data_IF_120847659757
#
_entry.id   IF_120847659757
#
_cell.length_a   1.000
_cell.length_b   1.000
_cell.length_c   1.000
_cell.angle_alpha   90.00
_cell.angle_beta   90.00
_cell.angle_gamma   90.00
#
_symmetry.space_group_name_H-M   'P 1'
#
loop_
_entity.id
_entity.type
_entity.pdbx_description
1 polymer ?
#
# COMPACT_ATOMS: atom_id res chain seq x y z
N UNK A 1 3.34 13.33 -14.91
CA UNK A 1 2.47 13.08 -14.41
C UNK A 1 1.10 12.66 -14.78
N UNK A 2 0.28 13.41 -15.64
CA UNK A 2 -0.66 12.19 -16.29
C UNK A 2 -0.51 11.59 -16.81
N UNK A 3 0.16 11.16 -17.50
CA UNK A 3 0.54 9.85 -17.89
C UNK A 3 0.59 8.77 -16.70
N UNK A 4 1.29 9.60 -15.59
CA UNK A 4 1.41 8.37 -14.42
C UNK A 4 0.08 8.11 -13.77
N UNK A 5 -1.28 9.48 -13.55
CA UNK A 5 -2.09 9.38 -13.33
C UNK A 5 -3.35 8.37 -14.07
N UNK A 6 -2.86 8.36 -15.40
CA UNK A 6 -3.95 7.08 -16.45
C UNK A 6 -3.34 5.81 -16.26
N UNK A 7 -2.14 5.77 -15.39
CA UNK A 7 -1.62 4.74 -15.22
C UNK A 7 -2.29 3.84 -13.86
N UNK A 8 -2.13 4.72 -13.02
CA UNK A 8 -2.58 4.29 -11.23
C UNK A 8 -4.17 4.01 -11.83
N UNK A 9 -5.05 5.05 -12.41
CA UNK A 9 -6.53 5.00 -13.01
C UNK A 9 -6.67 3.29 -13.09
N UNK A 10 -5.86 3.14 -14.37
CA UNK A 10 -6.29 1.67 -15.20
C UNK A 10 -5.66 0.52 -14.05
N UNK A 11 -4.81 0.55 -12.82
CA UNK A 11 -4.43 -0.04 -13.03
C UNK A 11 -5.68 -0.60 -11.39
N UNK A 12 -5.97 0.78 -10.43
CA UNK A 12 -7.16 1.04 -9.98
C UNK A 12 -8.61 0.35 -10.35
N UNK A 13 -8.93 0.49 -11.65
CA UNK A 13 -9.35 -0.12 -12.17
C UNK A 13 -9.96 -1.36 -12.27
N UNK A 14 -8.88 -2.42 -12.67
CA UNK A 14 -8.63 -3.73 -12.72
C UNK A 14 -8.49 -4.15 -11.03
N UNK A 15 -8.43 -3.81 -9.94
CA UNK A 15 -8.60 -3.98 -8.46
C UNK A 15 -10.05 -3.57 -8.41
N UNK A 16 -11.06 -2.92 -8.93
CA UNK A 16 -12.26 -2.43 -8.21
C UNK A 16 -12.73 -3.60 -9.38
N UNK A 17 -12.47 -4.12 -10.42
CA UNK A 17 -13.19 -4.96 -11.01
C UNK A 17 -13.71 -6.75 -9.97
N UNK A 18 -12.21 -6.74 -9.58
CA UNK A 18 -12.20 -7.93 -8.69
C UNK A 18 -12.83 -7.47 -7.50
N UNK A 19 -13.05 -6.46 -7.33
CA UNK A 19 -14.46 -6.10 -5.32
C UNK A 19 -14.92 -7.02 -5.33
N UNK A 20 -16.33 -7.50 -6.36
CA UNK A 20 -17.63 -8.15 -6.24
C UNK A 20 -17.34 -9.62 -6.25
N UNK A 21 -16.14 -10.39 -6.91
CA UNK A 21 -15.62 -11.64 -6.48
C UNK A 21 -15.10 -11.80 -5.11
N UNK A 22 -14.39 -10.95 -4.86
CA UNK A 22 -13.41 -10.80 -3.78
C UNK A 22 -14.55 -10.68 -2.56
N UNK A 23 -15.76 -9.68 -2.33
CA UNK A 23 -16.62 -9.40 -1.69
C UNK A 23 -17.87 -10.95 -1.22
N UNK A 24 -17.68 -11.71 -2.66
CA UNK A 24 -19.00 -13.03 -2.60
C UNK A 24 -17.78 -14.14 -2.10
N UNK A 25 -16.50 -14.27 -2.26
CA UNK A 25 -15.72 -15.10 -1.43
C UNK A 25 -15.71 -15.10 0.08
N UNK A 26 -15.32 -13.74 0.19
CA UNK A 26 -15.03 -13.37 1.70
C UNK A 26 -16.52 -13.64 2.09
N UNK A 27 -17.88 -13.31 1.83
CA UNK A 27 -18.68 -13.73 2.32
C UNK A 27 -18.87 -15.14 2.84
N UNK A 28 -18.69 -15.90 1.64
CA UNK A 28 -18.96 -17.45 1.66
C UNK A 28 -17.84 -18.17 2.66
N UNK A 29 -16.77 -17.36 3.23
CA UNK A 29 -15.63 -17.82 4.05
C UNK A 29 -16.63 -17.31 5.19
N UNK A 30 -17.11 -16.11 5.65
CA UNK A 30 -17.50 -15.86 6.88
C UNK A 30 -18.57 -16.30 7.46
N UNK A 31 -19.46 -16.59 6.30
CA UNK A 31 -20.79 -16.68 6.35
C UNK A 31 -21.92 -15.42 7.13
N UNK A 32 -23.09 -15.68 7.23
CA UNK A 32 -24.11 -14.55 7.15
C UNK A 32 -24.15 -13.79 8.61
N UNK A 33 -23.47 -14.15 9.52
CA UNK A 33 -23.47 -13.55 10.54
C UNK A 33 -22.17 -13.58 11.45
N UNK A 34 -22.11 -12.36 10.66
CA UNK A 34 -20.83 -11.54 11.09
C UNK A 34 -21.37 -10.25 11.84
N UNK A 35 -22.23 -10.65 13.02
CA UNK A 35 -22.55 -9.50 14.22
C UNK A 35 -21.27 -9.51 15.06
N UNK A 36 -20.68 -9.92 15.07
CA UNK A 36 -19.52 -10.23 16.47
C UNK A 36 -18.03 -9.90 15.73
N UNK A 37 -17.28 -9.44 16.61
CA UNK A 37 -15.90 -9.73 16.14
C UNK A 37 -15.01 -11.45 16.77
N UNK A 38 -14.34 -11.68 15.40
CA UNK A 38 -14.13 -12.93 15.06
C UNK A 38 -12.69 -13.41 16.52
N UNK A 39 -12.90 -14.53 17.06
CA UNK A 39 -11.48 -14.52 17.91
C UNK A 39 -10.63 -15.19 17.20
N UNK A 40 -9.44 -15.21 17.58
CA UNK A 40 -8.40 -15.05 16.50
C UNK A 40 -8.31 -16.92 16.42
N UNK A 41 -8.76 -17.87 16.79
CA UNK A 41 -8.72 -18.91 16.55
C UNK A 41 -10.07 -19.22 15.23
N UNK A 42 -10.99 -18.36 14.96
CA UNK A 42 -11.44 -17.79 13.90
C UNK A 42 -10.95 -16.99 12.79
N UNK A 43 -10.61 -16.24 13.37
CA UNK A 43 -9.95 -15.20 11.99
C UNK A 43 -8.74 -16.62 11.26
N UNK A 44 -7.91 -16.60 12.25
CA UNK A 44 -7.17 -17.82 11.87
C UNK A 44 -7.33 -19.05 10.98
N UNK A 45 -8.39 -19.63 11.18
CA UNK A 45 -8.81 -20.41 10.61
C UNK A 45 -9.66 -19.43 8.90
N UNK A 46 -10.51 -18.55 8.86
CA UNK A 46 -11.02 -17.76 8.03
C UNK A 46 -9.83 -17.54 6.72
N UNK A 47 -8.75 -16.91 7.37
CA UNK A 47 -7.57 -16.41 6.60
C UNK A 47 -6.74 -17.97 5.68
N UNK A 48 -6.87 -19.34 6.79
CA UNK A 48 -6.86 -20.21 5.66
C UNK A 48 -7.31 -20.75 4.64
N UNK A 49 -8.75 -20.57 5.19
CA UNK A 49 -9.98 -20.88 4.12
C UNK A 49 -9.16 -19.92 3.10
N UNK A 50 -9.37 -18.71 3.29
CA UNK A 50 -9.19 -17.61 2.32
C UNK A 50 -8.42 -17.88 1.26
N UNK A 51 -6.99 -18.42 1.37
CA UNK A 51 -5.67 -18.85 0.68
C UNK A 51 -5.84 -19.78 0.04
N UNK A 52 -6.79 -21.19 0.61
CA UNK A 52 -6.99 -22.22 0.09
C UNK A 52 -7.33 -21.94 -1.12
N UNK A 53 -8.90 -21.22 -0.77
CA UNK A 53 -9.99 -20.78 -2.07
C UNK A 53 -9.11 -20.37 -2.91
N UNK A 54 -8.20 -18.85 -2.65
CA UNK A 54 -7.68 -18.01 -3.39
C UNK A 54 -6.82 -19.05 -5.00
N UNK A 55 -6.46 -20.53 -3.73
CA UNK A 55 -5.79 -20.90 -4.52
C UNK A 55 -6.42 -21.79 -5.71
N UNK A 56 -7.51 -22.21 -4.89
CA UNK A 56 -8.31 -23.34 -6.06
C UNK A 56 -9.38 -22.21 -7.33
N UNK A 57 -9.25 -21.30 -6.95
CA UNK A 57 -10.11 -20.12 -7.74
C UNK A 57 -9.14 -19.66 -9.14
N UNK A 58 -8.31 -18.91 -8.70
CA UNK A 58 -7.33 -18.83 -9.77
C UNK A 58 -6.63 -19.87 -11.05
N UNK A 59 -7.15 -20.84 -10.91
CA UNK A 59 -6.90 -21.58 -11.95
C UNK A 59 -5.32 -22.19 -12.53
N UNK A 60 -5.09 -21.68 -13.66
CA UNK A 60 -3.50 -21.19 -14.56
C UNK A 60 -3.17 -20.11 -14.04
N UNK A 61 -4.18 -18.92 -13.16
CA UNK A 61 -2.85 -17.63 -13.29
C UNK A 61 -2.42 -17.96 -12.05
N UNK A 62 -2.89 -18.43 -11.20
CA UNK A 62 -2.18 -19.18 -9.57
C UNK A 62 -0.62 -19.20 -10.04
N UNK A 63 -0.30 -20.44 -11.02
CA UNK A 63 1.61 -20.17 -11.14
C UNK A 63 1.86 -19.48 -11.15
N UNK A 64 1.81 -18.26 -12.36
CA UNK A 64 2.27 -17.35 -11.92
C UNK A 64 2.51 -16.01 -11.27
N UNK A 65 1.46 -16.08 -10.44
CA UNK A 65 1.62 -15.45 -9.11
C UNK A 65 2.42 -16.22 -8.18
N UNK A 66 2.24 -17.92 -7.72
CA UNK A 66 3.39 -18.56 -6.91
C UNK A 66 4.78 -17.96 -7.43
N UNK A 67 5.22 -17.78 -8.67
CA UNK A 67 5.92 -17.60 -9.09
C UNK A 67 6.86 -16.45 -8.77
N UNK A 68 5.71 -15.50 -8.89
CA UNK A 68 6.30 -13.84 -8.46
C UNK A 68 6.62 -13.84 -6.64
N UNK A 69 5.55 -13.96 -6.46
CA UNK A 69 5.72 -14.47 -5.05
C UNK A 69 7.48 -15.46 -4.49
N UNK A 70 7.06 -16.24 -4.71
CA UNK A 70 8.76 -17.05 -4.71
C UNK A 70 9.69 -16.11 -5.23
N UNK A 71 9.90 -15.78 -6.46
CA UNK A 71 11.21 -14.69 -6.86
C UNK A 71 10.86 -13.55 -5.69
N UNK A 72 10.04 -12.77 -5.03
CA UNK A 72 10.26 -12.19 -4.22
C UNK A 72 10.98 -12.40 -3.08
N UNK A 73 10.19 -13.24 -2.54
CA UNK A 73 10.91 -13.87 -0.83
C UNK A 73 12.39 -14.21 -1.59
N UNK A 74 12.90 -14.75 -2.37
CA UNK A 74 14.41 -15.28 -2.62
C UNK A 74 15.27 -14.37 -2.73
N UNK A 75 14.83 -13.03 -3.54
CA UNK A 75 15.78 -11.70 -3.37
C UNK A 75 15.61 -11.37 -1.67
N UNK A 76 14.36 -10.88 -1.32
CA UNK A 76 14.69 -10.38 -0.13
C UNK A 76 15.58 -11.05 0.76
N UNK A 77 15.16 -12.69 0.93
CA UNK A 77 15.95 -13.55 1.94
C UNK A 77 17.79 -12.93 1.83
N UNK A 78 17.94 -13.33 -0.08
CA UNK A 78 19.39 -12.66 -0.13
C UNK A 78 20.04 -11.18 -0.28
N UNK A 79 18.73 -10.45 0.10
CA UNK A 79 19.64 -9.10 0.94
C UNK A 79 19.89 -8.91 2.11
N UNK A 80 18.84 -10.38 2.92
CA UNK A 80 18.91 -9.55 4.26
C UNK A 80 20.39 -10.73 4.76
N UNK A 81 20.17 -11.85 4.18
CA UNK A 81 21.74 -12.89 3.82
C UNK A 81 22.84 -11.66 3.89
N UNK A 82 23.01 -10.98 2.82
CA UNK A 82 23.96 -9.81 2.56
C UNK A 82 24.30 -9.09 3.75
N UNK A 83 23.14 -8.46 4.33
CA UNK A 83 23.27 -7.64 5.35
C UNK A 83 23.51 -8.30 6.44
N UNK A 84 23.07 -9.11 6.96
CA UNK A 84 23.75 -10.30 8.19
C UNK A 84 25.25 -10.75 8.03
N UNK A 85 25.81 -10.71 6.65
CA UNK A 85 27.69 -10.83 6.77
C UNK A 85 27.96 -9.11 6.52
N UNK A 86 27.51 -8.41 6.14
CA UNK A 86 28.03 -7.11 6.27
C UNK A 86 27.89 -6.19 7.68
N UNK A 87 27.48 -6.83 8.44
CA UNK A 87 27.34 -5.79 9.88
C UNK A 87 28.89 -6.73 10.73
N UNK A 88 29.32 -7.10 9.84
CA UNK A 88 31.26 -7.23 10.03
C UNK A 88 32.20 -6.05 10.49
N UNK A 89 32.92 -5.88 11.36
CA UNK A 89 34.23 -5.67 11.60
C UNK A 89 35.16 -5.67 10.57
N UNK A 90 35.13 -5.32 9.16
CA UNK A 90 36.08 -6.24 8.32
C UNK A 90 35.18 -6.99 6.92
N UNK A 91 35.37 -6.22 5.84
CA UNK A 91 35.14 -6.49 4.21
C UNK A 91 33.99 -6.65 4.01
N UNK A 92 34.32 -5.59 2.58
CA UNK A 92 32.45 -5.26 2.02
C UNK A 92 32.00 -6.40 0.74
N UNK A 93 31.31 -7.66 1.08
CA UNK A 93 30.67 -8.14 -0.29
C UNK A 93 29.64 -7.45 -0.40
N UNK A 94 30.03 -6.67 -1.51
CA UNK A 94 28.67 -6.41 -1.89
C UNK A 94 27.58 -7.45 -2.63
N UNK A 95 25.98 -6.79 -2.21
CA UNK A 95 25.07 -7.43 -3.31
C UNK A 95 25.61 -8.23 -4.63
N UNK A 96 26.35 -8.08 -5.57
CA UNK A 96 26.89 -8.42 -6.88
C UNK A 96 27.30 -9.33 -6.29
N UNK A 97 28.19 -9.72 -5.86
CA UNK A 97 29.58 -10.89 -5.17
C UNK A 97 28.43 -12.14 -4.71
N UNK A 98 27.71 -11.82 -3.88
CA UNK A 98 26.71 -13.13 -3.30
C UNK A 98 25.92 -13.89 -4.47
N UNK A 99 25.72 -12.88 -5.34
CA UNK A 99 24.74 -13.83 -6.61
C UNK A 99 25.68 -14.65 -7.51
N UNK A 100 27.01 -13.87 -7.74
CA UNK A 100 27.80 -14.55 -8.56
C UNK A 100 28.65 -15.70 -8.07
N UNK A 101 28.69 -15.97 -6.55
CA UNK A 101 28.91 -17.67 -6.00
C UNK A 101 28.01 -18.22 -5.79
N UNK A 102 27.00 -17.80 -5.71
CA UNK A 102 25.88 -18.81 -5.15
C UNK A 102 24.89 -19.33 -6.42
N UNK A 103 25.40 -19.09 -7.79
CA UNK A 103 24.93 -19.57 -9.06
C UNK A 103 23.22 -19.43 -9.09
N UNK A 104 22.72 -18.31 -8.31
CA UNK A 104 21.04 -18.18 -8.12
C UNK A 104 20.47 -17.64 -9.29
N UNK A 105 21.19 -16.76 -10.47
CA UNK A 105 20.88 -16.22 -11.43
C UNK A 105 20.17 -17.36 -12.50
N UNK A 106 21.19 -18.56 -12.54
CA UNK A 106 20.41 -19.48 -13.56
C UNK A 106 19.07 -20.34 -13.27
N UNK A 107 18.79 -20.19 -12.46
CA UNK A 107 17.35 -20.49 -12.27
C UNK A 107 15.82 -19.40 -12.26
N UNK A 108 16.69 -18.45 -12.23
CA UNK A 108 15.40 -17.36 -12.10
C UNK A 108 15.20 -16.45 -13.20
N UNK A 109 16.53 -16.44 -13.95
CA UNK A 109 16.46 -16.24 -15.49
C UNK A 109 16.65 -17.49 -16.33
N UNK A 110 16.06 -17.14 -17.20
CA UNK A 110 15.52 -17.87 -18.34
C UNK A 110 16.33 -18.77 -18.83
N UNK A 111 17.62 -19.00 -18.20
CA UNK A 111 18.40 -19.31 -18.93
C UNK A 111 19.12 -21.06 -18.24
N UNK A 112 17.83 -21.42 -18.02
CA UNK A 112 18.16 -23.59 -17.84
C UNK A 112 17.84 -23.86 -19.01
N UNK A 113 19.15 -24.68 -19.56
CA UNK A 113 19.67 -25.78 -20.94
C UNK A 113 18.72 -26.67 -21.05
N UNK A 114 17.97 -26.74 -19.96
CA UNK A 114 16.20 -27.56 -20.72
C UNK A 114 15.04 -26.55 -21.64
N UNK A 115 15.23 -25.58 -21.65
CA UNK A 115 14.02 -24.75 -22.54
C UNK A 115 14.87 -23.96 -23.76
N UNK A 116 15.64 -24.77 -23.91
CA UNK A 116 16.46 -23.80 -25.43
C UNK A 116 16.16 -25.11 -26.51
N UNK A 117 15.09 -26.05 -26.20
CA UNK A 117 14.26 -26.58 -27.52
C UNK A 117 13.46 -26.28 -28.04
N UNK A 118 12.80 -24.65 -27.32
CA UNK A 118 11.48 -23.84 -28.35
C UNK A 118 12.27 -23.00 -29.15
N UNK A 119 13.32 -22.06 -28.86
CA UNK A 119 13.50 -21.12 -29.77
C UNK A 119 14.69 -21.44 -31.18
N UNK A 120 14.55 -22.78 -31.17
CA UNK A 120 14.85 -23.09 -32.58
C UNK A 120 14.16 -23.51 -33.64
N UNK A 121 12.89 -24.05 -33.21
CA UNK A 121 11.69 -24.44 -33.84
C UNK A 121 10.83 -23.11 -34.66
N UNK A 122 11.21 -21.83 -34.21
CA UNK A 122 10.52 -21.25 -34.64
C UNK A 122 10.89 -19.83 -35.86
N UNK A 123 12.04 -20.69 -36.09
CA UNK A 123 13.21 -20.18 -37.25
C UNK A 123 13.23 -20.92 -38.64
N UNK A 124 12.40 -21.72 -38.43
CA UNK A 124 12.15 -22.85 -39.60
C UNK A 124 10.81 -23.72 -39.78
N UNK A 125 9.65 -22.40 -39.41
CA UNK A 125 8.70 -22.95 -40.50
C UNK A 125 7.95 -21.42 -41.37
N UNK A 126 9.11 -21.15 -42.36
CA UNK A 126 9.00 -20.87 -43.47
C UNK A 126 9.92 -22.10 -44.30
N UNK A 127 8.94 -22.13 -45.43
CA UNK A 127 9.59 -23.53 -46.17
C UNK A 127 9.32 -24.95 -46.27
N UNK A 128 8.52 -25.51 -46.77
CA UNK A 128 8.40 -27.06 -47.21
C UNK A 128 7.62 -27.90 -46.18
N UNK A 129 6.35 -28.41 -46.76
CA UNK A 129 5.93 -29.62 -46.41
C UNK A 129 6.33 -30.55 -47.68
N UNK A 130 6.33 -31.69 -47.23
CA UNK A 130 6.27 -32.73 -47.54
C UNK A 130 6.82 -33.93 -46.08
N UNK A 131 6.15 -35.21 -46.43
CA UNK A 131 6.19 -36.00 -44.90
C UNK A 131 7.51 -37.06 -44.82
N UNK A 132 7.33 -37.22 -43.41
CA UNK A 132 8.51 -38.62 -42.96
C UNK A 132 8.20 -38.45 -41.69
N UNK A 133 8.47 -39.87 -40.89
CA UNK A 133 7.45 -39.62 -39.70
C UNK A 133 7.80 -39.51 -38.21
N UNK A 134 7.26 -39.75 -37.67
CA UNK A 134 7.83 -38.67 -36.07
C UNK A 134 8.17 -39.80 -35.45
N UNK A 135 9.49 -39.56 -34.98
CA UNK A 135 10.68 -40.30 -34.64
C UNK A 135 9.66 -40.18 -32.55
N UNK A 136 9.74 -41.38 -32.39
CA UNK A 136 9.00 -41.87 -30.95
C UNK A 136 9.57 -41.37 -29.83
N UNK A 137 9.04 -40.23 -28.74
CA UNK A 137 9.42 -39.44 -27.48
C UNK A 137 10.12 -40.63 -26.68
N UNK A 138 10.93 -40.69 -26.08
CA UNK A 138 11.14 -41.26 -25.16
C UNK A 138 9.97 -41.19 -23.20
N UNK A 139 9.29 -41.38 -23.10
CA UNK A 139 8.61 -41.62 -21.61
C UNK A 139 9.53 -41.56 -20.65
N UNK A 140 8.91 -40.19 -20.11
CA UNK A 140 10.22 -39.61 -18.98
C UNK A 140 8.46 -39.78 -17.93
N UNK A 141 8.98 -40.72 -16.98
CA UNK A 141 8.30 -41.22 -15.38
C UNK A 141 8.85 -40.27 -15.00
N UNK A 142 8.22 -39.38 -14.30
CA UNK A 142 8.11 -38.75 -13.23
C UNK A 142 8.31 -39.92 -12.21
N UNK A 143 8.88 -39.56 -11.06
CA UNK A 143 8.53 -40.19 -9.73
C UNK A 143 7.49 -39.41 -9.02
N UNK A 144 6.69 -40.76 -9.02
CA UNK A 144 5.66 -40.26 -7.15
C UNK A 144 5.94 -39.70 -6.23
N UNK A 145 5.67 -39.03 -5.51
CA UNK A 145 6.00 -38.48 -4.21
C UNK A 145 5.93 -40.03 -3.23
N UNK A 146 6.75 -40.25 -2.43
CA UNK A 146 7.05 -41.48 -1.18
C UNK A 146 5.25 -40.98 -0.67
N UNK A 147 4.62 -42.13 -0.24
CA UNK A 147 3.67 -42.10 0.55
C UNK A 147 3.40 -42.08 1.84
N UNK A 148 4.29 -41.38 2.79
CA UNK A 148 4.87 -41.45 3.73
C UNK A 148 4.77 -39.70 4.29
N UNK A 149 3.88 -39.50 4.68
CA UNK A 149 3.69 -37.84 5.48
C UNK A 149 2.27 -38.08 5.24
N UNK A 150 1.47 -38.70 5.61
CA UNK A 150 0.07 -38.62 5.90
C UNK A 150 0.26 -39.29 7.67
N UNK A 151 -0.25 -37.96 8.03
CA UNK A 151 -0.97 -37.71 9.93
C UNK A 151 -0.29 -36.75 10.35
N UNK A 152 -0.87 -35.93 10.83
CA UNK A 152 -0.62 -34.63 11.63
C UNK A 152 -0.16 -35.40 13.19
N UNK A 153 0.71 -35.11 13.98
CA UNK A 153 0.56 -35.39 14.76
C UNK A 153 -0.48 -35.24 16.05
N UNK A 154 -1.02 -36.25 16.54
CA UNK A 154 -1.90 -36.01 17.43
C UNK A 154 -1.53 -35.08 18.68
N UNK A 155 -2.50 -34.52 18.71
CA UNK A 155 -2.42 -33.61 20.04
C UNK A 155 -3.11 -34.43 21.10
N UNK A 156 -2.22 -33.88 22.27
CA UNK A 156 -2.93 -34.68 23.61
C UNK A 156 -3.82 -33.83 23.93
N UNK A 157 -4.90 -34.94 24.78
CA UNK A 157 -6.54 -34.22 25.25
C UNK A 157 -5.88 -33.56 26.46
N UNK A 158 -6.82 -31.95 25.75
CA UNK A 158 -7.38 -30.90 26.93
C UNK A 158 -8.34 -31.61 27.85
N UNK A 159 -7.52 -32.02 28.78
CA UNK A 159 -8.37 -32.27 30.13
C UNK A 159 -7.62 -31.39 31.06
N UNK A 160 -7.82 -30.46 31.51
CA UNK A 160 -7.64 -29.86 32.95
C UNK A 160 -8.04 -28.18 32.80
N UNK A 161 -9.27 -27.76 31.98
CA UNK A 161 -9.81 -26.81 32.42
C UNK A 161 -10.14 -26.00 33.86
N UNK A 162 -9.31 -25.82 34.54
CA UNK A 162 -9.37 -25.32 36.24
C UNK A 162 -10.83 -23.48 35.87
N UNK A 163 -11.80 -23.89 36.53
CA UNK A 163 -13.11 -23.08 36.02
C UNK A 163 -12.89 -21.26 35.62
N UNK A 164 -13.20 -20.58 35.00
CA UNK A 164 -12.92 -19.64 35.04
C UNK A 164 -13.34 -18.38 35.98
N UNK A 165 -12.06 -18.14 36.86
CA UNK A 165 -12.02 -16.91 37.81
C UNK A 165 -12.22 -15.66 37.31
N UNK A 166 -13.41 -15.10 38.12
CA UNK A 166 -13.73 -13.65 37.99
C UNK A 166 -12.32 -12.14 37.04
N UNK A 167 -12.62 -12.10 36.47
CA UNK A 167 -11.02 -10.88 36.03
C UNK A 167 -11.20 -9.75 36.58
N UNK A 168 -10.54 -8.90 37.18
CA UNK A 168 -10.82 -7.67 37.44
C UNK A 168 -11.13 -6.97 36.96
N UNK A 169 -11.63 -5.52 36.86
CA UNK A 169 -11.97 -4.71 35.49
C UNK A 169 -10.65 -3.48 36.07
N UNK A 170 -10.74 -3.19 34.64
CA UNK A 170 -10.02 -1.55 34.68
C UNK A 170 -7.88 -1.66 34.34
N UNK A 171 -8.11 -2.80 32.74
CA UNK A 171 -6.50 -1.92 32.51
C UNK A 171 -6.41 -1.04 31.26
N UNK A 172 -5.17 0.11 31.89
CA UNK A 172 -5.62 1.38 30.74
C UNK A 172 -4.95 1.04 29.68
N UNK A 173 -6.17 0.71 28.17
CA UNK A 173 -5.73 0.78 27.02
C UNK A 173 -4.78 1.46 26.23
N UNK A 174 -4.24 2.66 27.14
CA UNK A 174 -2.70 3.24 26.66
C UNK A 174 -1.82 2.45 26.43
N UNK A 175 -1.26 1.63 27.44
CA UNK A 175 -0.33 0.63 27.74
C UNK A 175 -0.26 -0.70 26.56
N UNK A 176 -1.70 -0.64 26.19
CA UNK A 176 -1.62 -2.14 25.27
C UNK A 176 -1.52 -1.38 23.65
N UNK A 177 -2.01 0.05 23.15
CA UNK A 177 -1.68 0.98 22.50
C UNK A 177 -0.15 0.90 22.01
N UNK A 178 -0.05 1.27 22.93
CA UNK A 178 1.80 1.84 23.04
C UNK A 178 2.60 0.15 22.78
N UNK A 179 2.04 -0.73 23.15
CA UNK A 179 2.87 -1.68 23.29
C UNK A 179 2.56 -2.54 21.76
N UNK A 180 1.28 -1.82 20.94
CA UNK A 180 1.06 -1.81 19.60
C UNK A 180 1.80 -0.92 18.47
N UNK A 181 1.98 0.16 19.53
CA UNK A 181 3.01 0.86 18.56
C UNK A 181 4.57 0.20 18.40
N UNK A 182 5.13 -0.20 19.41
CA UNK A 182 6.25 -1.03 19.69
C UNK A 182 6.46 -2.37 18.80
N UNK A 183 4.94 -2.70 18.25
CA UNK A 183 5.53 -4.14 17.19
C UNK A 183 5.61 -3.71 15.93
N UNK A 184 6.83 -3.18 15.72
CA UNK A 184 7.98 -3.19 15.01
C UNK A 184 8.65 -4.66 14.60
N UNK A 185 8.04 -5.38 15.15
CA UNK A 185 8.46 -6.85 14.49
C UNK A 185 8.60 -7.34 13.59
N UNK A 186 7.75 -6.87 12.71
CA UNK A 186 8.02 -7.57 10.80
C UNK A 186 8.90 -6.51 10.35
N UNK A 187 9.33 -5.27 10.50
CA UNK A 187 10.78 -4.67 10.13
C UNK A 187 11.56 -5.10 10.91
N UNK A 188 11.76 -5.77 11.96
CA UNK A 188 13.20 -6.19 13.01
C UNK A 188 13.26 -7.81 12.30
N UNK A 189 12.40 -8.39 11.85
CA UNK A 189 12.90 -9.96 11.10
C UNK A 189 13.53 -9.45 9.78
N UNK A 190 13.51 -8.30 9.33
CA UNK A 190 13.52 -8.30 8.00
C UNK A 190 14.93 -7.21 8.12
N UNK A 191 16.04 -7.31 9.45
CA UNK A 191 16.74 -6.34 9.43
C UNK A 191 18.08 -7.17 10.13
N UNK A 192 19.38 -7.02 9.52
CA UNK A 192 20.27 -7.66 10.27
C UNK A 192 20.20 -7.62 11.94
N UNK A 193 19.92 -6.63 12.37
CA UNK A 193 20.19 -6.33 13.96
C UNK A 193 19.27 -7.58 14.74
N UNK A 194 18.30 -8.22 14.05
CA UNK A 194 17.97 -8.87 15.02
C UNK A 194 18.21 -10.36 14.91
N UNK A 195 19.21 -10.66 13.87
CA UNK A 195 19.87 -11.86 13.65
C UNK A 195 21.40 -11.84 13.98
N UNK A 196 21.45 -12.47 15.62
CA UNK A 196 23.06 -12.68 16.32
C UNK A 196 23.81 -13.24 14.81
N UNK A 197 24.99 -13.92 15.84
CA UNK A 197 26.11 -14.34 15.44
C UNK A 197 26.14 -15.85 14.66
N UNK A 198 25.12 -16.34 15.21
CA UNK A 198 24.83 -17.75 15.25
C UNK A 198 24.20 -18.08 13.71
N UNK A 199 23.13 -16.93 13.33
CA UNK A 199 22.32 -16.63 12.44
C UNK A 199 23.64 -16.72 11.36
N UNK A 200 24.42 -15.80 11.37
CA UNK A 200 25.58 -15.13 10.88
C UNK A 200 26.20 -16.46 9.93
N UNK A 201 26.84 -16.87 11.03
CA UNK A 201 27.53 -18.95 10.65
C UNK A 201 26.89 -19.97 9.78
N UNK A 202 25.16 -19.43 9.86
CA UNK A 202 24.59 -20.59 9.12
C UNK A 202 24.22 -20.11 7.91
N UNK A 203 24.66 -18.83 7.22
CA UNK A 203 24.71 -18.04 6.45
C UNK A 203 25.74 -17.75 5.47
N UNK A 204 27.04 -18.20 6.46
CA UNK A 204 27.93 -18.19 5.78
C UNK A 204 28.06 -19.68 5.13
N UNK A 205 27.56 -20.81 6.02
CA UNK A 205 27.89 -22.32 5.50
C UNK A 205 26.51 -22.70 4.61
N UNK A 206 25.46 -21.71 4.28
CA UNK A 206 24.80 -21.67 3.32
C UNK A 206 25.62 -21.74 2.19
N UNK A 207 26.39 -20.26 1.77
CA UNK A 207 27.28 -20.05 0.72
C UNK A 207 28.06 -20.85 0.33
N UNK A 208 28.68 -21.50 1.28
CA UNK A 208 29.65 -22.81 0.75
C UNK A 208 29.47 -23.85 0.28
N UNK A 209 27.86 -24.47 0.42
CA UNK A 209 27.65 -25.25 0.02
C UNK A 209 27.09 -25.54 -1.33
N UNK A 210 27.47 -24.58 -2.15
CA UNK A 210 27.37 -24.85 -3.71
C UNK A 210 27.71 -26.18 -4.21
N UNK A 211 27.34 -27.34 -4.58
CA UNK A 211 25.86 -27.51 -5.12
C UNK A 211 24.61 -27.46 -4.92
N UNK A 212 23.42 -27.65 -4.87
CA UNK A 212 22.22 -27.86 -4.23
C UNK A 212 22.48 -29.24 -3.64
N UNK A 213 22.89 -29.28 -2.16
CA UNK A 213 22.55 -30.89 -1.79
C UNK A 213 21.66 -30.68 -0.18
N UNK A 214 20.87 -31.82 0.34
CA UNK A 214 20.00 -32.25 0.94
C UNK A 214 20.90 -31.13 2.37
N UNK A 215 22.04 -30.78 2.83
CA UNK A 215 22.39 -29.87 3.36
C UNK A 215 22.09 -28.75 3.54
N UNK A 216 21.78 -28.17 2.19
CA UNK A 216 20.76 -26.57 1.78
C UNK A 216 19.81 -26.61 2.18
N UNK A 217 18.84 -27.93 2.43
CA UNK A 217 17.33 -27.51 3.11
C UNK A 217 17.19 -27.41 4.31
N UNK A 218 18.07 -28.24 5.02
CA UNK A 218 18.36 -28.03 6.11
C UNK A 218 18.60 -26.39 7.11
N UNK A 219 19.59 -25.91 6.13
CA UNK A 219 20.38 -24.68 6.64
C UNK A 219 19.41 -23.76 6.14
N UNK A 220 18.27 -23.97 5.55
CA UNK A 220 16.85 -22.91 4.71
C UNK A 220 16.07 -22.72 5.97
N UNK A 221 15.71 -24.45 6.29
CA UNK A 221 14.79 -25.36 7.51
C UNK A 221 15.54 -24.31 8.85
N UNK A 222 16.34 -23.76 9.22
CA UNK A 222 16.98 -23.67 10.23
C UNK A 222 16.97 -22.43 10.25
N UNK A 223 16.89 -21.44 9.08
CA UNK A 223 16.60 -19.90 8.75
C UNK A 223 15.14 -19.92 8.82
N UNK A 224 14.29 -20.37 8.90
CA UNK A 224 12.92 -20.55 8.60
C UNK A 224 12.57 -20.84 10.30
N UNK A 225 12.73 -21.62 11.38
CA UNK A 225 12.96 -21.54 12.16
C UNK A 225 12.91 -20.52 12.89
N UNK A 226 14.25 -19.43 12.73
CA UNK A 226 14.92 -18.47 13.47
C UNK A 226 14.00 -17.31 12.70
N UNK A 227 12.97 -17.03 11.85
CA UNK A 227 12.44 -16.21 11.37
C UNK A 227 11.25 -16.50 11.77
N UNK A 228 10.82 -17.52 12.46
CA UNK A 228 9.41 -17.55 12.81
C UNK A 228 8.46 -17.14 12.71
N UNK A 229 8.20 -17.12 11.01
CA UNK A 229 7.02 -16.06 10.14
C UNK A 229 5.32 -16.48 10.36
N UNK A 230 4.93 -17.91 10.89
CA UNK A 230 4.04 -18.55 11.80
C UNK A 230 3.82 -17.63 13.10
N UNK A 231 4.90 -17.44 13.92
CA UNK A 231 4.34 -17.14 14.64
C UNK A 231 3.68 -15.35 14.47
N UNK A 232 4.72 -14.87 13.61
CA UNK A 232 3.93 -13.70 13.33
C UNK A 232 2.51 -13.68 12.52
N UNK A 233 2.37 -14.20 11.80
CA UNK A 233 0.96 -14.79 11.67
C UNK A 233 0.24 -14.46 12.77
N UNK A 234 0.17 -15.54 13.58
CA UNK A 234 -0.67 -15.72 14.81
C UNK A 234 -0.78 -14.29 15.41
N UNK A 235 0.21 -13.82 15.90
CA UNK A 235 0.57 -12.74 16.91
C UNK A 235 -0.12 -11.21 15.70
N UNK A 236 -0.22 -11.15 14.50
CA UNK A 236 -1.18 -10.64 13.29
C UNK A 236 -2.76 -10.29 14.01
N UNK A 237 -3.29 -12.10 13.84
CA UNK A 237 -4.24 -12.54 13.77
C UNK A 237 -5.08 -11.87 15.01
N UNK A 238 -3.93 -11.99 16.37
CA UNK A 238 -4.08 -11.94 17.46
C UNK A 238 -4.36 -10.39 18.04
N UNK A 239 -3.22 -9.48 17.34
CA UNK A 239 -3.61 -7.80 17.46
C UNK A 239 -4.98 -7.43 16.65
N UNK A 240 -5.27 -7.74 15.50
CA UNK A 240 -6.22 -7.54 14.70
C UNK A 240 -7.31 -8.37 15.57
N UNK A 241 -8.05 -9.29 15.83
CA UNK A 241 -9.12 -9.35 16.58
C UNK A 241 -9.23 -8.50 18.07
N UNK A 242 -8.03 -8.73 18.73
CA UNK A 242 -8.34 -7.39 19.95
C UNK A 242 -8.24 -6.08 19.37
N UNK A 243 -7.95 -5.56 18.69
CA UNK A 243 -7.92 -4.21 18.50
C UNK A 243 -9.34 -4.04 17.50
N UNK A 244 -10.18 -5.11 17.38
CA UNK A 244 -11.41 -5.27 16.01
C UNK A 244 -12.73 -5.27 17.88
N UNK A 245 -12.27 -6.05 18.28
CA UNK A 245 -12.83 -6.06 19.67
C UNK A 245 -13.04 -4.88 20.67
N UNK A 246 -12.08 -4.39 21.12
CA UNK A 246 -12.11 -3.30 22.23
C UNK A 246 -11.75 -2.13 21.43
N UNK A 247 -11.95 -1.54 19.99
CA UNK A 247 -11.16 -0.21 19.78
C UNK A 247 -12.03 0.26 18.43
N UNK A 248 -12.70 -0.91 17.72
CA UNK A 248 -13.30 -0.26 16.78
C UNK A 248 -15.27 -0.60 16.99
N UNK A 249 -15.60 0.55 16.41
CA UNK A 249 -17.06 0.45 15.82
C UNK A 249 -17.65 -0.61 15.23
N UNK A 250 -18.76 -1.25 15.69
CA UNK A 250 -19.75 -2.27 14.96
C UNK A 250 -19.49 -1.92 13.32
N UNK A 251 -19.82 -0.77 13.12
CA UNK A 251 -20.24 -0.57 11.49
C UNK A 251 -18.67 -0.73 10.95
N UNK A 252 -17.43 -1.04 11.65
CA UNK A 252 -16.17 -1.06 10.89
C UNK A 252 -15.52 -2.60 10.84
N UNK A 253 -16.33 -3.53 11.92
CA UNK A 253 -15.83 -4.61 11.89
C UNK A 253 -16.35 -5.66 10.85
N UNK A 254 -17.39 -4.96 9.90
CA UNK A 254 -17.02 -6.13 9.28
C UNK A 254 -16.47 -5.70 7.72
N UNK A 255 -16.50 -4.69 7.70
CA UNK A 255 -15.43 -3.58 6.26
C UNK A 255 -13.99 -4.09 6.50
N UNK A 256 -13.33 -3.87 7.66
CA UNK A 256 -12.05 -4.68 7.93
C UNK A 256 -12.24 -6.05 8.31
N UNK A 257 -12.74 -7.18 8.60
CA UNK A 257 -12.59 -8.56 8.68
C UNK A 257 -12.66 -8.59 7.11
N UNK A 258 -13.73 -8.32 6.81
CA UNK A 258 -14.14 -8.65 4.90
C UNK A 258 -12.72 -7.96 4.36
N UNK A 259 -11.60 -7.40 4.73
CA UNK A 259 -10.59 -6.68 4.41
C UNK A 259 -9.55 -7.78 4.33
N UNK A 260 -9.48 -7.94 5.77
CA UNK A 260 -8.26 -8.84 5.83
C UNK A 260 -8.01 -10.27 5.66
N UNK A 261 -9.38 -10.51 5.62
CA UNK A 261 -9.65 -12.20 5.04
C UNK A 261 -9.35 -12.47 3.64
N UNK A 262 -10.26 -10.94 3.05
CA UNK A 262 -10.23 -11.05 1.54
C UNK A 262 -8.97 -10.63 1.04
N UNK A 263 -7.49 -10.41 1.80
CA UNK A 263 -6.34 -10.11 1.45
C UNK A 263 -5.67 -11.14 0.79
N UNK A 264 -6.26 -12.17 0.78
CA UNK A 264 -5.44 -13.25 0.00
C UNK A 264 -5.96 -13.51 -1.20
N UNK A 265 -6.93 -12.91 -1.55
CA UNK A 265 -7.48 -12.63 -2.97
C UNK A 265 -7.18 -11.64 -3.67
N UNK A 266 -7.00 -10.49 -3.00
CA UNK A 266 -6.34 -8.96 -3.12
C UNK A 266 -4.79 -9.43 -3.96
N UNK A 267 -4.53 -10.16 -2.99
CA UNK A 267 -2.96 -10.43 -3.22
C UNK A 267 -2.85 -10.82 -4.53
N UNK A 268 -3.67 -11.92 -5.28
CA UNK A 268 -3.49 -12.41 -6.34
C UNK A 268 -3.52 -11.91 -7.49
N UNK A 269 -4.38 -11.15 -7.44
CA UNK A 269 -4.91 -9.58 -8.53
C UNK A 269 -4.43 -8.65 -8.31
N UNK A 270 -3.64 -8.18 -7.33
CA UNK A 270 -2.52 -6.98 -6.79
C UNK A 270 -1.20 -6.94 -7.11
N UNK A 271 -0.95 -7.74 -6.85
CA UNK A 271 0.74 -8.28 -6.36
C UNK A 271 1.56 -8.70 -7.90
N UNK A 272 0.87 -9.49 -9.37
CA UNK A 272 0.94 -9.37 -10.51
C UNK A 272 1.27 -7.93 -10.88
N UNK A 273 0.39 -7.12 -11.25
CA UNK A 273 0.10 -5.71 -11.40
C UNK A 273 1.13 -4.38 -11.17
N UNK A 274 1.50 -4.78 -9.61
CA UNK A 274 2.48 -3.87 -8.51
C UNK A 274 3.89 -4.35 -8.90
N UNK A 275 3.92 -5.61 -9.53
CA UNK A 275 5.60 -5.88 -9.41
C UNK A 275 5.82 -5.47 -10.69
N UNK A 276 5.08 -5.37 -11.86
CA UNK A 276 5.35 -4.72 -13.43
C UNK A 276 5.43 -3.73 -13.42
N UNK A 277 5.02 -3.11 -12.28
CA UNK A 277 5.13 -1.68 -12.88
C UNK A 277 6.46 -0.82 -11.95
N UNK A 278 6.87 0.03 -12.41
CA UNK A 278 8.05 0.85 -11.88
C UNK A 278 7.72 1.92 -10.76
N UNK A 279 6.34 1.57 -10.72
CA UNK A 279 5.63 2.94 -9.98
C UNK A 279 5.56 2.97 -8.27
N UNK A 280 6.20 3.48 -7.99
CA UNK A 280 6.90 4.28 -6.32
C UNK A 280 5.56 4.88 -6.12
N UNK A 281 4.20 5.52 -6.38
CA UNK A 281 3.16 5.77 -5.73
C UNK A 281 1.99 5.46 -6.35
N UNK A 282 1.64 4.80 -5.60
CA UNK A 282 0.59 4.15 -6.55
C UNK A 282 -0.83 4.87 -5.78
N UNK A 283 -0.99 6.02 -5.37
CA UNK A 283 -1.98 6.84 -5.57
C UNK A 283 -2.04 7.88 -6.58
N UNK A 284 -3.25 8.48 -7.05
CA UNK A 284 -3.19 9.61 -8.18
C UNK A 284 -2.85 10.76 -7.45
N UNK A 285 -1.95 11.43 -7.99
CA UNK A 285 -1.29 12.64 -7.92
C UNK A 285 -2.23 13.93 -8.32
N UNK A 286 -2.71 14.20 -7.48
CA UNK A 286 -3.65 15.79 -7.50
C UNK A 286 -3.12 16.42 -7.78
N UNK A 287 -3.43 18.10 -8.45
CA UNK A 287 -2.64 18.71 -8.83
C UNK A 287 -3.57 20.04 -9.13
N UNK A 288 -3.50 20.88 -7.83
CA UNK A 288 -3.78 22.37 -7.84
C UNK A 288 -3.03 23.44 -8.66
N UNK A 289 -3.96 24.13 -9.08
CA UNK A 289 -3.37 25.55 -8.86
C UNK A 289 -3.85 26.67 -9.07
N UNK A 290 -2.99 27.23 -7.98
CA UNK A 290 -3.57 28.81 -7.24
C UNK A 290 -2.83 29.55 -8.20
N UNK A 291 -3.98 30.23 -8.77
CA UNK A 291 -3.25 31.26 -9.69
C UNK A 291 -4.34 32.40 -9.73
N UNK A 292 -4.28 33.92 -9.60
CA UNK A 292 -5.14 35.00 -9.79
C UNK A 292 -5.88 35.02 -10.80
N UNK A 293 -5.59 34.61 -12.24
CA UNK A 293 -6.28 34.15 -13.12
C UNK A 293 -6.87 33.28 -12.81
N UNK A 294 -7.20 32.12 -11.89
CA UNK A 294 -8.71 30.98 -12.08
C UNK A 294 -9.88 31.76 -11.25
N UNK A 295 -10.90 30.78 -11.89
CA UNK A 295 -12.15 31.86 -11.22
C UNK A 295 -11.76 31.81 -9.68
N UNK A 296 -12.30 33.21 -9.21
CA UNK A 296 -12.49 33.40 -7.41
C UNK A 296 -14.36 33.41 -7.39
N UNK A 297 -14.75 33.29 -6.35
CA UNK A 297 -16.03 33.44 -5.41
C UNK A 297 -16.60 35.07 -5.86
N UNK A 298 -15.58 36.42 -5.68
CA UNK A 298 -15.41 37.29 -5.95
C UNK A 298 -15.58 37.64 -7.13
N UNK A 299 -15.03 37.29 -8.34
CA UNK A 299 -14.51 37.42 -9.54
C UNK A 299 -14.11 36.28 -10.37
N UNK A 300 -15.91 35.80 -11.00
CA UNK A 300 -15.38 35.00 -11.56
C UNK A 300 -14.51 34.51 -12.93
N UNK A 301 -14.07 35.94 -13.58
CA UNK A 301 -13.03 35.75 -14.69
C UNK A 301 -12.00 35.92 -14.40
N UNK A 302 -11.62 35.93 -12.78
CA UNK A 302 -10.10 35.68 -12.27
C UNK A 302 -9.96 37.37 -12.18
N UNK A 303 -8.72 37.68 -11.36
CA UNK A 303 -8.03 38.67 -11.05
C UNK A 303 -6.61 39.48 -12.17
N UNK A 304 -7.01 40.13 -12.34
CA UNK A 304 -5.29 40.97 -13.17
C UNK A 304 -4.83 41.92 -11.75
N UNK A 305 -3.70 41.03 -11.90
CA UNK A 305 -2.75 41.51 -10.99
C UNK A 305 -2.28 42.84 -12.10
N UNK A 306 -1.61 44.29 -11.25
CA UNK A 306 -1.46 45.26 -11.26
C UNK A 306 0.25 45.41 -11.63
N UNK A 307 0.75 44.89 -10.73
CA UNK A 307 2.05 44.14 -10.77
C UNK A 307 2.83 43.41 -12.52
N UNK A 308 1.60 42.57 -12.78
CA UNK A 308 1.92 42.40 -14.24
C UNK A 308 2.48 43.32 -15.66
N UNK A 309 2.22 44.65 -15.49
CA UNK A 309 2.41 45.11 -15.57
C UNK A 309 4.41 45.50 -15.92
N UNK A 310 4.74 46.24 -16.91
CA UNK A 310 6.72 46.15 -17.14
C UNK A 310 7.22 44.49 -16.88
N UNK A 311 6.51 43.84 -17.93
CA UNK A 311 6.84 42.46 -17.64
C UNK A 311 7.33 41.52 -16.21
N UNK A 312 6.20 42.01 -15.66
CA UNK A 312 5.44 41.13 -14.29
C UNK A 312 6.05 42.16 -13.18
N UNK A 313 7.12 43.02 -13.25
CA UNK A 313 7.68 43.90 -12.69
C UNK A 313 7.27 45.33 -12.26
N UNK A 314 6.04 45.65 -12.27
CA UNK A 314 4.94 47.01 -12.16
C UNK A 314 5.09 47.27 -10.80
N UNK A 315 5.28 46.57 -10.09
CA UNK A 315 4.67 46.29 -8.39
C UNK A 315 5.99 46.62 -7.63
N UNK A 316 7.26 46.08 -8.42
CA UNK A 316 8.22 46.93 -7.72
C UNK A 316 8.31 48.22 -7.49
N UNK A 317 8.16 49.14 -8.57
CA UNK A 317 7.90 50.44 -8.93
C UNK A 317 6.55 51.41 -8.17
N UNK A 318 5.25 50.46 -7.60
CA UNK A 318 4.23 51.46 -7.28
C UNK A 318 3.83 50.77 -5.76
N UNK A 319 3.72 51.34 -4.52
CA UNK A 319 3.87 50.61 -3.03
C UNK A 319 1.93 50.48 -3.40
N UNK A 320 1.75 51.16 -3.69
CA UNK A 320 -0.32 50.42 -3.61
C UNK A 320 -0.73 49.71 -4.85
N UNK A 321 0.40 49.00 -5.77
CA UNK A 321 0.04 48.16 -6.68
C UNK A 321 0.76 46.38 -6.16
N UNK A 322 1.83 46.79 -5.12
CA UNK A 322 1.90 45.80 -4.71
C UNK A 322 1.50 45.40 -3.36
N UNK A 323 0.75 46.65 -2.37
CA UNK A 323 -0.24 46.47 -1.52
C UNK A 323 -1.41 45.54 -2.10
N UNK A 324 -2.33 45.59 -3.52
CA UNK A 324 -2.86 45.70 -4.18
C UNK A 324 -2.82 43.74 -4.52
N UNK A 325 -1.74 43.56 -5.19
CA UNK A 325 -1.58 42.23 -5.60
C UNK A 325 -1.27 41.75 -4.60
N UNK A 326 -0.66 41.76 -3.21
CA UNK A 326 -0.51 40.72 -1.97
C UNK A 326 -1.78 40.51 -1.69
N UNK A 327 -2.93 41.81 -1.53
CA UNK A 327 -4.03 41.50 -1.34
C UNK A 327 -5.22 40.60 -1.63
N UNK A 328 -4.95 40.30 -2.85
CA UNK A 328 -5.78 39.84 -4.24
C UNK A 328 -4.76 38.01 -3.82
N UNK A 329 -3.38 38.05 -3.92
CA UNK A 329 -2.78 36.96 -3.39
C UNK A 329 -3.33 36.10 -2.02
N UNK A 330 -3.52 36.91 -1.17
CA UNK A 330 -4.50 36.57 -0.15
C UNK A 330 -5.83 35.67 -0.43
N UNK A 331 -6.64 36.20 -0.50
CA UNK A 331 -8.01 36.26 -0.85
C UNK A 331 -8.31 35.20 -1.92
N UNK A 332 -7.43 34.89 -2.71
CA UNK A 332 -7.05 33.58 -4.01
C UNK A 332 -7.07 33.04 -3.76
N UNK A 333 -5.97 32.64 -2.99
CA UNK A 333 -5.20 31.83 -2.05
C UNK A 333 -6.55 30.92 -0.80
N UNK A 334 -7.28 31.92 -0.20
CA UNK A 334 -7.83 31.27 0.77
C UNK A 334 -9.12 31.10 0.36
N UNK A 335 -9.83 31.24 -0.92
CA UNK A 335 -11.03 30.72 -1.38
C UNK A 335 -10.09 29.54 -2.69
N UNK A 336 -9.06 29.26 -2.90
CA UNK A 336 -8.71 27.99 -3.48
C UNK A 336 -8.05 27.16 -2.14
N UNK A 337 -7.73 27.32 -1.32
CA UNK A 337 -7.55 26.39 -0.12
C UNK A 337 -8.83 25.75 0.29
N UNK A 338 -9.75 26.70 0.52
CA UNK A 338 -11.25 25.97 0.77
C UNK A 338 -11.57 25.38 -0.14
N UNK A 339 -11.58 25.79 -1.59
CA UNK A 339 -12.01 24.57 -2.40
C UNK A 339 -11.55 23.27 -2.50
N UNK A 340 -10.02 23.48 -2.18
CA UNK A 340 -9.49 22.36 -2.23
C UNK A 340 -9.95 21.19 -0.87
N UNK A 341 -9.91 21.35 0.34
CA UNK A 341 -10.30 21.31 1.42
C UNK A 341 -11.88 20.88 1.40
N UNK A 342 -12.93 21.11 0.44
CA UNK A 342 -14.19 21.19 0.47
C UNK A 342 -13.98 20.08 -1.09
N UNK A 343 -13.78 19.69 -2.15
CA UNK A 343 -13.23 18.77 -2.64
C UNK A 343 -12.49 17.33 -2.26
N UNK A 344 -11.80 17.58 -1.10
CA UNK A 344 -11.06 16.43 -0.23
C UNK A 344 -12.29 15.97 0.42
N UNK A 345 -12.73 16.81 1.32
CA UNK A 345 -14.03 16.31 2.28
C UNK A 345 -14.95 15.46 1.44
N UNK A 346 -15.48 15.64 0.15
CA UNK A 346 -16.46 16.02 -0.67
C UNK A 346 -17.09 14.19 -0.66
N UNK A 347 -16.24 13.36 -0.67
CA UNK A 347 -16.64 11.88 -0.76
C UNK A 347 -17.05 11.18 0.52
N UNK A 348 -16.60 12.07 2.03
CA UNK A 348 -17.05 11.38 2.95
C UNK A 348 -18.30 12.51 3.99
N UNK A 349 -18.15 13.59 3.86
CA UNK A 349 -18.88 14.25 4.20
C UNK A 349 -19.36 15.37 2.87
N UNK A 350 -20.92 16.14 2.47
CA UNK A 350 -21.54 17.04 1.80
C UNK A 350 -22.04 18.34 2.96
N UNK A 351 -20.84 19.25 2.38
CA UNK A 351 -21.57 20.18 3.82
C UNK A 351 -21.92 20.80 3.01
N UNK A 352 -23.20 22.16 3.44
CA UNK A 352 -24.25 22.69 2.97
C UNK A 352 -23.93 23.86 1.83
N UNK A 353 -23.97 23.93 1.11
CA UNK A 353 -23.61 25.27 0.06
C UNK A 353 -23.82 26.87 1.16
N UNK A 354 -24.87 26.39 1.48
CA UNK A 354 -24.85 28.04 2.64
C UNK A 354 -24.03 27.99 3.45
N UNK A 355 -23.43 27.11 4.08
CA UNK A 355 -22.44 27.17 5.27
C UNK A 355 -20.91 27.22 4.53
N UNK A 356 -20.83 26.75 3.20
CA UNK A 356 -19.68 27.07 3.20
C UNK A 356 -19.87 28.17 2.31
N UNK A 357 -20.60 29.28 1.91
CA UNK A 357 -20.82 30.59 1.53
C UNK A 357 -20.55 31.66 2.87
N UNK A 358 -20.90 30.81 4.07
CA UNK A 358 -21.24 31.71 4.71
C UNK A 358 -19.64 31.69 5.82
N UNK A 359 -18.83 30.78 5.62
CA UNK A 359 -17.63 30.33 5.71
C UNK A 359 -16.65 31.14 4.72
N UNK A 360 -17.13 31.22 3.70
CA UNK A 360 -15.92 31.82 2.47
C UNK A 360 -15.76 33.32 3.06
N UNK A 361 -17.64 33.75 3.38
CA UNK A 361 -17.54 35.63 3.98
C UNK A 361 -16.89 35.90 4.85
N UNK A 362 -16.76 34.73 5.88
CA UNK A 362 -15.89 35.16 7.22
C UNK A 362 -15.00 34.97 7.19
N UNK A 363 -13.82 34.54 6.29
CA UNK A 363 -12.49 34.15 6.43
C UNK A 363 -12.33 35.65 5.27
N UNK A 364 -12.64 35.80 3.95
CA UNK A 364 -12.51 37.32 3.46
C UNK A 364 -12.50 38.31 4.06
N UNK A 365 -13.58 38.31 5.77
CA UNK A 365 -13.66 39.26 5.92
C UNK A 365 -12.41 39.69 6.90
N UNK A 366 -12.17 38.34 7.57
CA UNK A 366 -10.77 37.91 8.59
C UNK A 366 -9.58 39.11 8.04
N UNK A 367 -9.17 38.17 6.84
CA UNK A 367 -8.48 39.02 6.04
C UNK A 367 -8.17 40.42 5.58
N UNK A 368 -9.47 41.15 5.42
CA UNK A 368 -9.91 42.52 4.92
C UNK A 368 -9.48 43.41 6.84
N UNK A 369 -10.35 42.81 7.32
CA UNK A 369 -9.71 43.11 8.75
C UNK A 369 -8.51 42.95 9.14
N UNK A 370 -7.68 41.72 9.11
CA UNK A 370 -6.48 41.95 9.35
C UNK A 370 -5.82 43.12 8.72
N UNK A 371 -5.59 43.44 7.63
CA UNK A 371 -5.15 44.41 6.62
C UNK A 371 -5.23 45.16 6.74
N UNK A 372 -6.30 46.13 6.99
CA UNK A 372 -7.33 47.50 6.90
C UNK A 372 -6.34 48.55 7.19
N UNK A 373 -4.93 48.24 8.94
CA UNK A 373 -4.40 49.42 9.25
C UNK A 373 -3.07 49.39 8.63
N UNK A 374 -3.26 48.33 7.78
CA UNK A 374 -1.53 48.01 7.02
C UNK A 374 -1.15 48.34 5.60
N UNK A 375 -2.51 48.45 4.69
CA UNK A 375 -2.32 48.69 3.45
C UNK A 375 -3.32 50.15 3.54
N UNK A 376 -2.03 50.95 3.29
CA UNK A 376 -2.34 52.19 3.67
C UNK A 376 -1.77 53.07 2.05
N UNK A 377 -1.36 52.38 1.11
CA UNK A 377 -0.78 53.23 0.09
C UNK A 377 -2.01 53.43 -1.23
N UNK A 378 -3.08 52.59 -1.02
CA UNK A 378 -4.53 53.12 -1.55
C UNK A 378 -5.41 52.74 -0.68
N UNK A 379 -6.02 54.43 0.07
CA UNK A 379 -6.90 54.12 0.89
C UNK A 379 -8.21 53.38 0.47
N UNK A 380 -8.57 53.40 -0.74
CA UNK A 380 -9.59 53.14 -1.16
C UNK A 380 -10.37 51.56 -1.58
N UNK A 381 -8.60 50.99 -1.66
CA UNK A 381 -8.77 49.04 -1.52
C UNK A 381 -9.34 48.60 -0.84
N UNK A 382 -8.98 48.61 0.57
CA UNK A 382 -9.88 47.79 1.96
C UNK A 382 -11.15 48.29 1.78
N UNK A 383 -11.89 49.16 1.94
CA UNK A 383 -12.88 49.73 1.64
C UNK A 383 -13.71 48.98 0.66
N UNK A 384 -13.32 49.46 -0.43
CA UNK A 384 -13.97 48.55 -1.72
C UNK A 384 -13.90 47.35 -2.27
N UNK A 385 -13.27 46.25 -1.79
CA UNK A 385 -13.29 45.06 -1.78
C UNK A 385 -14.75 44.97 -0.60
N UNK A 386 -14.12 45.61 0.70
CA UNK A 386 -14.94 45.44 1.83
C UNK A 386 -16.02 45.37 1.58
N UNK A 387 -16.99 46.39 0.60
CA UNK A 387 -18.54 46.26 0.26
C UNK A 387 -18.49 45.61 -1.24
N UNK A 388 -17.95 45.15 -1.90
CA UNK A 388 -17.68 44.16 -3.22
C UNK A 388 -18.51 42.23 -2.23
N UNK A 389 -17.48 42.33 -1.08
CA UNK A 389 -17.69 40.77 -0.66
C UNK A 389 -18.97 41.23 0.27
N UNK A 390 -19.50 42.42 0.84
CA UNK A 390 -20.75 41.85 1.05
C UNK A 390 -21.98 42.54 0.55
N UNK A 391 -21.50 43.02 -0.99
CA UNK A 391 -22.53 42.84 -2.07
C UNK A 391 -22.46 41.05 -2.54
N UNK A 392 -21.62 40.21 -2.89
CA UNK A 392 -21.35 39.50 -3.15
C UNK A 392 -21.79 38.21 -2.32
N UNK A 393 -22.34 38.24 -0.87
CA UNK A 393 -22.40 37.68 -0.01
C UNK A 393 -23.83 37.72 0.85
N UNK A 394 -24.55 39.03 0.27
CA UNK A 394 -25.85 39.86 0.89
C UNK A 394 -26.60 38.35 1.11
N UNK A 395 -26.93 37.29 0.46
CA UNK A 395 -27.63 36.19 0.78
C UNK A 395 -27.65 35.20 2.13
N UNK A 396 -25.78 35.33 2.87
CA UNK A 396 -25.96 35.12 3.96
C UNK A 396 -25.74 35.73 5.14
N UNK A 397 -26.49 37.05 4.71
CA UNK A 397 -26.49 38.27 5.91
C UNK A 397 -28.36 38.03 6.10
N UNK A 398 -28.79 37.82 5.08
CA UNK A 398 -30.77 37.13 5.19
C UNK A 398 -31.04 35.83 5.57
N UNK A 399 -30.04 35.12 6.15
CA UNK A 399 -30.53 33.99 6.55
C UNK A 399 -29.61 33.70 7.71
N UNK A 400 -28.90 34.67 8.42
CA UNK A 400 -28.70 34.67 9.48
C UNK A 400 -29.37 35.72 10.49
#
# INVERSE_FOLDING_TARGET
MAEHNREVRRIAEVIAAAEPLVESEVHAILGPELLHPLTVQELTRCRTMANERAHLTAGYAYRGYQRLKLSGVVERVADLCARVLQDAPGGALTHRGLWQRSGVRDCASSRCMACHGVRRAHRRLGDAGAGHPVPARPRCRLPHPPASLRDPPSQPPLSACGEPGRGPRGRDGRAEVDALRADRQSPRRWSAEFYGQETRSLVERLLETLPPTPRRATLVAALSARMGLADLDALADDVFSMMTLNYLPQSLHLALTGAYVGFAFYDLVTLPVLRGTAIAEHNEVQVDRISPADPHSLRPQGIELKGRSLNAFGAFFNRGWREHDYLWGRLTAADRLMTMALQAAEPVIRVAEAEVRAARHGVFLAILEEERDRLNADPALVPGLLREVEEAFSDVRAGA
#
